data_IF_050739891988
#
_entry.id   IF_050739891988
#
_cell.length_a   1.000
_cell.length_b   1.000
_cell.length_c   1.000
_cell.angle_alpha   90.00
_cell.angle_beta   90.00
_cell.angle_gamma   90.00
#
_symmetry.space_group_name_H-M   'P 1'
#
loop_
_entity.id
_entity.type
_entity.pdbx_description
1 polymer ?
#
# COMPACT_ATOMS: atom_id res chain seq x y z
N UNK A 1 18.58 18.06 -10.86
CA UNK A 1 17.79 16.83 -11.11
C UNK A 1 17.87 16.18 -9.82
N UNK A 2 16.67 16.05 -9.21
CA UNK A 2 16.43 15.28 -8.14
C UNK A 2 16.68 14.32 -8.25
N UNK A 3 18.11 13.98 -7.25
CA UNK A 3 17.95 12.27 -7.16
C UNK A 3 17.07 10.99 -6.77
N UNK A 4 17.26 10.36 -7.72
CA UNK A 4 16.37 9.05 -6.83
C UNK A 4 16.98 7.95 -6.30
N UNK A 5 16.19 7.09 -5.52
CA UNK A 5 17.05 5.87 -5.08
C UNK A 5 16.97 4.75 -5.90
N UNK A 6 18.43 4.62 -6.32
CA UNK A 6 19.06 3.80 -7.42
C UNK A 6 18.16 2.26 -7.39
N UNK A 7 18.86 0.97 -7.79
CA UNK A 7 18.07 -0.05 -7.49
C UNK A 7 19.26 -0.70 -6.68
N UNK A 8 20.68 -0.29 -6.99
CA UNK A 8 21.34 -0.68 -6.19
C UNK A 8 21.28 -0.04 -4.61
N UNK A 9 20.37 0.53 -3.81
CA UNK A 9 19.76 0.86 -2.49
C UNK A 9 18.35 0.56 -2.31
N UNK A 10 17.80 0.24 -3.19
CA UNK A 10 16.50 -0.93 -3.25
C UNK A 10 16.86 -1.89 -2.88
N UNK A 11 18.43 -2.85 -3.22
CA UNK A 11 18.48 -4.35 -3.38
C UNK A 11 19.05 -4.42 -2.35
N UNK A 12 19.99 -3.27 -1.45
CA UNK A 12 20.46 -3.04 -0.24
C UNK A 12 19.76 -3.16 0.93
N UNK A 13 18.69 -2.45 1.00
CA UNK A 13 17.33 -2.26 1.66
C UNK A 13 16.45 -3.91 1.83
N UNK A 14 16.23 -4.38 0.12
CA UNK A 14 15.73 -5.41 0.92
C UNK A 14 16.32 -7.01 1.31
N UNK A 15 17.97 -6.92 0.74
CA UNK A 15 18.10 -7.79 1.69
C UNK A 15 18.52 -7.75 2.90
N UNK A 16 18.38 -6.37 3.70
CA UNK A 16 18.24 -6.12 4.99
C UNK A 16 16.59 -6.43 5.63
N UNK A 17 15.81 -6.73 4.80
CA UNK A 17 14.25 -6.71 5.14
C UNK A 17 14.01 -8.27 5.12
N UNK A 18 14.86 -9.34 3.92
CA UNK A 18 14.59 -10.79 4.13
C UNK A 18 14.91 -11.50 5.49
N UNK A 19 15.45 -11.25 6.79
CA UNK A 19 14.92 -11.91 7.69
C UNK A 19 13.29 -12.51 8.56
N UNK A 20 13.09 -10.40 7.40
CA UNK A 20 10.99 -11.01 7.95
C UNK A 20 10.46 -11.82 7.42
N UNK A 21 10.73 -12.67 6.30
CA UNK A 21 10.04 -13.53 5.33
C UNK A 21 10.46 -14.72 6.15
N UNK A 22 8.98 -15.51 6.35
CA UNK A 22 8.45 -16.38 7.09
C UNK A 22 8.75 -16.40 8.48
N UNK A 23 8.70 -14.69 8.87
CA UNK A 23 7.95 -14.59 10.46
C UNK A 23 7.07 -14.40 10.82
N UNK A 24 6.84 -15.14 11.75
CA UNK A 24 5.16 -15.47 12.37
C UNK A 24 4.99 -14.15 13.50
N UNK A 25 4.05 -13.65 13.48
CA UNK A 25 3.64 -12.86 14.16
C UNK A 25 2.37 -13.39 15.37
N UNK A 26 3.15 -14.32 16.39
CA UNK A 26 2.59 -14.97 17.51
C UNK A 26 1.88 -13.93 18.90
N UNK A 27 1.83 -12.50 18.46
CA UNK A 27 1.04 -12.06 19.15
C UNK A 27 -0.64 -12.40 19.09
N UNK A 28 -0.87 -12.52 17.71
CA UNK A 28 -2.38 -13.10 17.33
C UNK A 28 -2.56 -14.52 17.02
N UNK A 29 -2.88 -15.16 17.88
CA UNK A 29 -3.29 -16.94 17.75
C UNK A 29 -5.00 -16.62 17.27
N UNK A 30 -5.56 -17.41 16.66
CA UNK A 30 -6.65 -17.66 16.10
C UNK A 30 -7.23 -19.34 15.75
N UNK A 31 -7.63 -19.94 16.86
CA UNK A 31 -8.03 -21.41 16.24
C UNK A 31 -9.00 -21.46 15.26
N UNK A 32 -8.37 -22.83 14.07
CA UNK A 32 -8.91 -22.87 13.03
C UNK A 32 -10.45 -22.78 12.66
N UNK A 33 -10.59 -23.39 13.89
CA UNK A 33 -12.48 -23.45 13.97
C UNK A 33 -13.22 -22.20 13.57
N UNK A 34 -12.50 -20.89 14.22
CA UNK A 34 -12.87 -19.59 14.43
C UNK A 34 -12.57 -19.10 13.42
N UNK A 35 -11.80 -19.51 12.47
CA UNK A 35 -11.21 -18.58 11.05
C UNK A 35 -12.24 -18.58 10.06
N UNK A 36 -13.14 -19.48 10.29
CA UNK A 36 -14.95 -19.74 9.40
C UNK A 36 -15.94 -18.25 9.97
N UNK A 37 -15.03 -18.02 10.77
CA UNK A 37 -16.05 -16.83 11.18
C UNK A 37 -16.14 -15.48 10.59
N UNK A 38 -14.64 -15.25 10.39
CA UNK A 38 -13.67 -13.57 10.28
C UNK A 38 -14.10 -14.06 8.62
N UNK A 39 -14.26 -12.53 8.40
CA UNK A 39 -14.10 -11.89 7.07
C UNK A 39 -12.86 -11.61 6.46
N UNK A 40 -11.77 -12.05 5.83
CA UNK A 40 -10.62 -11.43 5.22
C UNK A 40 -10.26 -10.09 5.78
N UNK A 41 -11.17 -9.11 5.58
CA UNK A 41 -10.96 -7.82 6.05
C UNK A 41 -11.19 -7.69 7.38
N UNK A 42 -11.45 -8.26 8.03
CA UNK A 42 -11.94 -8.38 9.46
C UNK A 42 -10.06 -8.71 10.09
N UNK A 43 -9.80 -9.97 9.52
CA UNK A 43 -8.23 -10.32 9.73
C UNK A 43 -7.37 -8.92 9.35
N UNK A 44 -7.72 -8.68 7.84
CA UNK A 44 -6.67 -7.38 7.38
C UNK A 44 -6.84 -6.30 8.39
N UNK A 45 -7.72 -5.97 8.93
CA UNK A 45 -8.25 -4.85 10.35
C UNK A 45 -7.02 -4.84 11.32
N UNK A 46 -7.46 -5.81 12.24
CA UNK A 46 -6.53 -6.50 13.01
C UNK A 46 -5.16 -6.60 12.90
N UNK A 47 -4.54 -7.20 11.78
CA UNK A 47 -3.03 -7.62 11.75
C UNK A 47 -2.92 -6.15 11.23
N UNK A 48 -3.33 -5.96 10.19
CA UNK A 48 -2.88 -4.08 10.42
C UNK A 48 -2.08 -3.22 10.98
N UNK A 49 -2.86 -3.58 12.12
CA UNK A 49 -2.63 -2.46 13.24
C UNK A 49 -1.50 -2.85 13.95
N UNK A 50 -1.57 -4.57 14.01
CA UNK A 50 -0.50 -5.11 14.62
C UNK A 50 0.99 -5.01 14.16
N UNK A 51 0.68 -5.04 13.16
CA UNK A 51 1.95 -5.42 11.81
C UNK A 51 2.95 -3.97 11.63
N UNK A 52 2.32 -2.96 12.11
CA UNK A 52 2.65 -1.69 11.78
C UNK A 52 3.65 -1.38 13.62
N UNK A 53 2.75 -2.02 14.24
CA UNK A 53 3.79 -1.95 15.66
C UNK A 53 4.93 -2.78 15.89
N UNK A 54 4.45 -4.29 15.46
CA UNK A 54 5.63 -5.35 15.62
C UNK A 54 6.71 -5.28 14.80
N UNK A 55 6.75 -4.93 13.69
CA UNK A 55 7.86 -5.12 12.23
C UNK A 55 8.84 -4.88 12.83
N UNK A 56 8.59 -3.46 13.32
CA UNK A 56 10.18 -2.62 13.78
C UNK A 56 10.08 -3.25 15.49
N UNK A 57 10.05 -3.98 16.05
CA UNK A 57 9.69 -4.60 17.39
C UNK A 57 10.53 -6.33 17.26
N UNK A 58 10.31 -6.81 16.04
CA UNK A 58 10.36 -7.99 16.46
C UNK A 58 11.64 -9.25 16.97
N UNK A 59 12.47 -8.11 17.40
CA UNK A 59 13.60 -8.46 17.98
C UNK A 59 13.47 -8.16 20.01
N UNK A 60 12.33 -7.56 20.11
CA UNK A 60 11.70 -8.01 21.32
C UNK A 60 10.70 -9.37 21.41
N UNK A 61 10.16 -9.50 20.32
CA UNK A 61 8.99 -10.83 20.24
C UNK A 61 9.31 -12.16 20.32
N UNK A 62 11.25 -11.82 19.49
CA UNK A 62 11.87 -12.71 19.64
C UNK A 62 13.33 -12.42 20.07
N UNK A 63 14.09 -12.49 20.80
CA UNK A 63 15.37 -11.97 21.84
C UNK A 63 16.41 -12.86 21.16
N UNK A 64 16.27 -14.04 21.08
CA UNK A 64 16.98 -15.34 21.01
C UNK A 64 17.83 -14.94 19.88
N UNK A 65 17.06 -15.16 18.73
CA UNK A 65 17.96 -15.44 17.59
C UNK A 65 19.02 -14.06 16.85
N UNK A 66 19.07 -13.27 17.69
CA UNK A 66 20.04 -11.74 17.16
C UNK A 66 18.85 -11.93 15.67
N UNK A 67 18.18 -12.27 14.65
CA UNK A 67 18.11 -12.11 13.25
C UNK A 67 17.13 -10.50 12.47
N UNK A 68 16.43 -10.70 14.11
CA UNK A 68 15.88 -9.38 13.51
C UNK A 68 16.28 -7.90 13.90
N UNK A 69 17.31 -8.13 14.73
CA UNK A 69 18.31 -6.95 15.02
C UNK A 69 18.38 -6.48 13.41
N UNK A 70 19.33 -7.56 12.66
CA UNK A 70 19.69 -6.68 11.40
C UNK A 70 18.50 -6.19 10.43
N UNK A 71 17.47 -5.95 10.72
CA UNK A 71 15.64 -5.93 9.65
C UNK A 71 16.43 -3.94 9.69
N UNK A 72 16.70 -3.56 10.89
CA UNK A 72 17.28 -2.47 11.01
C UNK A 72 16.07 -1.14 11.06
N UNK A 73 14.42 -1.87 11.06
CA UNK A 73 13.55 -0.81 10.85
C UNK A 73 13.34 -0.18 12.52
N UNK A 74 12.63 0.85 12.38
CA UNK A 74 12.31 1.44 13.50
C UNK A 74 10.82 2.47 13.54
N UNK A 75 10.19 2.36 13.65
CA UNK A 75 8.89 3.47 13.98
C UNK A 75 9.48 5.12 13.62
N UNK A 76 9.12 5.61 12.73
CA UNK A 76 9.30 7.04 12.33
C UNK A 76 8.51 8.20 13.39
N UNK A 77 9.21 9.17 14.20
CA UNK A 77 8.75 10.09 14.54
C UNK A 77 7.03 10.60 14.66
N UNK A 78 6.21 10.75 14.91
CA UNK A 78 5.39 11.22 14.13
C UNK A 78 5.34 12.71 14.46
N UNK A 79 4.26 13.61 13.74
CA UNK A 79 4.28 14.77 13.32
C UNK A 79 3.34 15.46 14.13
N UNK A 80 3.23 16.26 15.14
CA UNK A 80 2.57 16.52 16.54
C UNK A 80 1.16 17.47 15.60
N UNK A 81 0.09 16.82 16.02
CA UNK A 81 -1.02 17.79 15.17
C UNK A 81 -1.42 16.85 13.97
N UNK A 82 -0.74 16.03 13.62
CA UNK A 82 -1.01 14.81 12.43
C UNK A 82 -1.76 13.41 12.89
N UNK A 83 -2.94 13.43 12.60
CA UNK A 83 -3.57 12.41 12.43
C UNK A 83 -2.93 10.67 12.42
N UNK A 84 -2.79 11.28 11.40
CA UNK A 84 -1.63 9.80 10.62
C UNK A 84 -0.69 9.99 9.66
N UNK A 85 0.57 9.71 10.59
CA UNK A 85 2.35 10.24 10.34
C UNK A 85 2.71 9.93 8.86
N UNK A 86 3.26 10.20 8.31
CA UNK A 86 4.32 9.90 6.95
C UNK A 86 5.04 10.48 7.21
N UNK A 87 6.46 9.44 7.03
CA UNK A 87 6.25 7.91 6.59
C UNK A 87 6.49 7.07 7.54
N UNK A 88 5.88 5.75 7.74
CA UNK A 88 5.66 4.69 8.93
C UNK A 88 7.02 4.53 9.75
N UNK A 89 7.99 4.17 9.13
CA UNK A 89 9.08 3.51 9.48
C UNK A 89 10.74 4.79 8.95
N UNK A 90 11.83 4.72 9.95
CA UNK A 90 13.16 4.68 9.18
C UNK A 90 13.94 3.60 9.70
N UNK A 91 14.87 3.77 8.92
CA UNK A 91 15.89 2.36 8.68
C UNK A 91 17.27 3.18 8.65
N UNK A 92 18.17 2.37 9.22
CA UNK A 92 19.64 2.49 9.97
C UNK A 92 20.11 2.88 8.58
N UNK A 93 20.12 2.44 7.11
CA UNK A 93 21.08 2.85 6.15
C UNK A 93 20.40 4.39 5.44
N UNK A 94 19.25 5.02 6.50
CA UNK A 94 18.91 6.15 6.19
C UNK A 94 17.68 6.72 5.31
N UNK A 95 17.21 5.27 4.81
CA UNK A 95 15.76 5.31 4.31
C UNK A 95 14.68 5.53 4.83
N UNK A 96 13.86 5.87 4.41
CA UNK A 96 12.06 5.83 5.19
C UNK A 96 11.04 5.18 4.55
N UNK A 97 9.96 4.24 5.28
CA UNK A 97 9.36 3.33 4.45
C UNK A 97 8.08 3.52 4.94
N UNK A 98 7.04 3.75 4.22
CA UNK A 98 5.57 3.65 4.20
C UNK A 98 5.23 2.24 3.76
N UNK A 99 4.89 1.71 4.88
CA UNK A 99 3.82 0.69 5.36
C UNK A 99 2.88 0.07 4.62
N UNK A 100 2.81 -0.74 3.55
CA UNK A 100 1.63 -1.43 2.77
C UNK A 100 1.38 -2.94 3.22
N UNK A 101 0.10 -3.08 4.23
CA UNK A 101 0.42 -4.79 4.16
C UNK A 101 -0.96 -5.80 2.84
N UNK A 102 -0.50 -6.64 2.34
CA UNK A 102 -1.06 -7.11 1.02
C UNK A 102 -1.82 -8.47 1.87
N UNK A 103 -3.24 -8.15 2.39
CA UNK A 103 -3.13 -10.51 3.28
C UNK A 103 -3.65 -10.89 1.83
N UNK A 104 -2.94 -12.25 1.36
CA UNK A 104 -2.72 -13.23 0.95
C UNK A 104 -3.99 -14.39 1.60
N UNK A 105 -4.77 -14.75 0.77
CA UNK A 105 -5.72 -15.89 1.67
C UNK A 105 -5.21 -17.07 1.57
N UNK A 106 -5.54 -17.67 2.72
CA UNK A 106 -4.66 -18.25 3.52
C UNK A 106 -5.12 -19.96 2.71
N UNK A 107 -3.93 -20.38 2.90
CA UNK A 107 -4.46 -22.41 1.99
C UNK A 107 -4.75 -22.91 3.04
N UNK A 108 -5.61 -23.86 2.49
CA UNK A 108 -6.33 -25.00 3.40
C UNK A 108 -7.39 -24.53 4.53
N UNK A 109 -7.38 -23.45 4.70
CA UNK A 109 -8.39 -23.27 5.62
C UNK A 109 -9.64 -22.26 5.21
N UNK A 110 -10.82 -22.73 5.93
CA UNK A 110 -12.27 -22.03 4.87
C UNK A 110 -12.36 -21.05 6.19
N UNK A 111 -12.81 -19.92 5.56
CA UNK A 111 -13.02 -18.68 6.16
C UNK A 111 -14.67 -17.42 5.56
N UNK A 112 -15.02 -17.04 6.08
CA UNK A 112 -16.10 -16.52 5.92
C UNK A 112 -15.91 -15.52 4.80
N UNK A 113 -16.86 -16.05 3.39
CA UNK A 113 -16.74 -15.52 2.27
C UNK A 113 -17.76 -14.20 2.47
N UNK A 114 -16.95 -13.00 1.77
CA UNK A 114 -17.99 -11.69 1.81
C UNK A 114 -18.91 -11.17 1.23
N UNK A 115 -19.65 -11.12 1.42
CA UNK A 115 -20.80 -10.57 0.72
C UNK A 115 -20.30 -9.85 -0.71
N UNK A 116 -19.54 -9.11 -1.17
CA UNK A 116 -18.83 -8.35 -2.17
C UNK A 116 -17.66 -8.78 -2.51
N UNK A 117 -17.33 -8.98 -3.72
CA UNK A 117 -15.86 -9.25 -4.06
C UNK A 117 -14.66 -8.59 -3.43
N UNK A 118 -13.86 -8.87 -3.03
CA UNK A 118 -12.96 -8.01 -2.03
C UNK A 118 -12.37 -7.06 -3.23
N UNK A 119 -12.02 -5.76 -2.37
CA UNK A 119 -10.94 -5.30 -3.19
C UNK A 119 -9.98 -4.93 -2.58
N UNK A 120 -8.72 -4.84 -3.04
CA UNK A 120 -7.48 -4.47 -2.05
C UNK A 120 -7.57 -2.98 -1.80
N UNK A 121 -7.43 -2.53 -0.55
CA UNK A 121 -7.79 -1.56 0.26
C UNK A 121 -6.71 -0.17 0.25
N UNK A 122 -5.38 -1.06 0.13
CA UNK A 122 -3.86 -0.35 0.42
C UNK A 122 -4.10 0.21 -0.57
N UNK A 123 -3.54 1.97 0.18
CA UNK A 123 -3.50 3.31 -0.62
C UNK A 123 -2.15 4.15 -0.08
N UNK A 124 -1.43 4.05 -1.15
CA UNK A 124 -0.57 5.48 -1.09
C UNK A 124 -1.51 6.74 -0.77
N UNK A 125 -1.63 6.90 0.14
CA UNK A 125 -2.50 8.40 0.35
C UNK A 125 -2.88 9.79 -0.65
N UNK A 126 -3.59 10.74 -0.88
CA UNK A 126 -3.17 11.94 -0.90
C UNK A 126 -2.49 12.41 -0.05
N UNK A 127 -1.93 11.74 0.83
CA UNK A 127 -1.42 12.85 1.41
C UNK A 127 -0.08 12.37 1.25
N UNK A 128 0.36 11.48 0.81
CA UNK A 128 1.96 11.71 -0.16
C UNK A 128 1.71 12.13 -1.27
N UNK A 129 2.78 13.07 -1.45
CA UNK A 129 2.57 13.53 -2.26
C UNK A 129 4.20 14.45 -2.29
N UNK A 130 4.05 15.26 -3.79
CA UNK A 130 6.16 15.68 -4.39
C UNK A 130 5.98 16.49 -3.09
N UNK A 131 5.16 17.07 -2.23
CA UNK A 131 5.53 18.06 -1.03
C UNK A 131 6.68 17.59 -0.35
N UNK A 132 6.48 16.22 0.24
CA UNK A 132 6.63 15.78 1.82
C UNK A 132 7.55 14.20 1.24
N UNK A 133 7.52 13.57 -0.14
CA UNK A 133 8.33 12.45 -0.72
C UNK A 133 9.70 13.19 -0.56
N UNK A 134 10.48 12.04 -0.03
CA UNK A 134 12.14 12.70 -0.54
C UNK A 134 12.49 11.39 -1.34
N UNK A 135 12.51 11.77 -3.19
CA UNK A 135 12.83 10.61 -3.87
C UNK A 135 14.15 9.58 -3.65
N UNK A 136 15.50 10.24 -2.92
CA UNK A 136 16.63 9.35 -2.94
C UNK A 136 16.52 8.97 -1.20
N UNK A 137 14.91 8.86 -0.34
CA UNK A 137 15.01 7.72 1.07
C UNK A 137 13.91 7.19 1.02
N UNK A 138 12.87 7.87 0.21
CA UNK A 138 11.47 7.01 0.61
C UNK A 138 10.73 5.88 -0.27
N UNK A 139 10.86 5.03 0.02
CA UNK A 139 10.40 3.50 0.00
C UNK A 139 8.94 3.26 0.33
N UNK A 140 8.09 2.62 -0.38
CA UNK A 140 7.16 2.20 -0.22
C UNK A 140 7.30 0.30 -0.14
N UNK A 141 7.08 0.42 1.31
CA UNK A 141 7.33 -1.00 1.69
C UNK A 141 6.00 -1.75 1.49
N UNK A 142 5.80 -2.67 0.84
CA UNK A 142 4.89 -3.66 0.25
C UNK A 142 5.01 -5.44 1.57
N UNK A 143 4.34 -5.63 2.45
CA UNK A 143 4.11 -6.72 3.40
C UNK A 143 3.72 -7.78 3.08
N UNK A 144 3.85 -8.94 2.13
CA UNK A 144 2.69 -9.63 1.65
C UNK A 144 2.42 -10.68 2.96
N UNK A 145 1.59 -10.82 3.45
CA UNK A 145 1.72 -11.83 4.68
C UNK A 145 0.28 -12.70 4.53
N UNK A 146 0.23 -14.11 5.21
CA UNK A 146 -0.83 -15.04 5.09
C UNK A 146 -0.96 -15.26 6.45
N UNK A 147 -2.27 -15.84 7.05
CA UNK A 147 -2.50 -16.79 8.42
C UNK A 147 -2.21 -18.14 7.67
N UNK A 148 -1.33 -18.41 8.42
CA UNK A 148 -0.25 -19.63 8.73
C UNK A 148 -0.48 -20.68 9.71
N UNK A 149 -0.57 -21.80 10.12
CA UNK A 149 -0.23 -22.70 11.47
C UNK A 149 0.66 -22.00 11.84
N UNK A 150 0.70 -22.05 13.47
CA UNK A 150 1.50 -21.28 14.28
C UNK A 150 2.14 -23.00 14.63
N UNK A 151 3.62 -22.50 14.37
CA UNK A 151 5.15 -24.04 14.65
C UNK A 151 5.06 -24.06 15.97
N UNK A 152 4.09 -22.76 17.01
CA UNK A 152 4.53 -23.37 18.55
C UNK A 152 3.79 -24.02 18.64
N UNK A 153 1.93 -23.59 18.15
CA UNK A 153 0.59 -23.75 18.58
C UNK A 153 -0.22 -25.00 17.81
N UNK A 154 -0.39 -25.85 17.93
CA UNK A 154 -1.19 -26.79 16.89
C UNK A 154 -2.48 -26.17 16.95
N UNK A 155 -3.08 -26.40 15.38
CA UNK A 155 -4.53 -25.98 15.11
C UNK A 155 -4.38 -24.71 15.77
N UNK A 156 -3.84 -23.62 16.02
CA UNK A 156 -3.97 -21.78 15.82
C UNK A 156 -2.81 -21.37 14.85
N UNK A 157 -3.75 -20.48 14.01
CA UNK A 157 -3.15 -19.89 12.73
C UNK A 157 -2.69 -18.32 13.35
N UNK A 158 -1.62 -17.75 12.95
CA UNK A 158 -0.81 -16.32 13.28
C UNK A 158 -0.33 -15.90 11.74
N UNK A 159 -0.93 -14.60 11.70
CA UNK A 159 0.16 -13.96 10.42
C UNK A 159 1.53 -14.19 10.72
N UNK A 160 1.53 -14.70 9.28
CA UNK A 160 2.89 -14.97 8.51
C UNK A 160 3.44 -14.15 7.58
N UNK A 161 4.54 -13.69 7.68
CA UNK A 161 5.31 -12.48 6.22
C UNK A 161 5.60 -14.00 5.48
N UNK A 162 5.16 -13.49 3.74
CA UNK A 162 5.37 -14.22 2.91
C UNK A 162 6.36 -13.95 2.26
N UNK A 163 6.54 -12.45 1.87
CA UNK A 163 7.56 -11.68 0.93
C UNK A 163 7.22 -10.23 1.48
N UNK A 164 8.57 -9.62 0.93
CA UNK A 164 8.66 -7.92 1.15
C UNK A 164 8.47 -7.39 0.02
N UNK A 165 7.99 -6.35 -0.66
CA UNK A 165 7.95 -5.85 -2.11
C UNK A 165 8.69 -4.51 -1.47
N UNK A 166 9.42 -4.14 -2.02
CA UNK A 166 10.30 -2.12 -2.16
C UNK A 166 10.07 -1.45 -3.57
N UNK A 167 9.38 -0.33 -2.94
CA UNK A 167 9.36 0.29 -4.66
C UNK A 167 9.58 1.78 -4.30
N UNK A 168 10.65 2.00 -4.82
CA UNK A 168 10.32 3.71 -4.95
C UNK A 168 9.18 4.57 -4.46
N UNK A 169 9.02 5.45 -3.64
CA UNK A 169 7.44 6.25 -3.21
C UNK A 169 7.40 7.48 -4.22
N UNK A 170 8.63 8.30 -5.03
CA UNK A 170 8.93 8.77 -5.81
C UNK A 170 8.10 8.30 -7.46
N UNK A 171 8.62 6.86 -7.73
CA UNK A 171 7.72 6.39 -8.81
C UNK A 171 6.72 6.22 -8.86
N UNK A 172 6.23 5.65 -7.54
CA UNK A 172 4.90 5.24 -7.36
C UNK A 172 3.83 6.48 -7.18
N UNK A 173 4.45 7.88 -6.60
CA UNK A 173 3.81 9.25 -6.83
C UNK A 173 3.32 9.53 -8.04
N UNK A 174 4.84 9.83 -8.87
CA UNK A 174 4.40 9.63 -10.83
C UNK A 174 3.40 9.29 -11.32
N UNK A 175 3.64 7.78 -11.00
CA UNK A 175 2.79 6.72 -11.64
C UNK A 175 1.22 7.33 -11.30
N UNK A 176 0.85 7.70 -10.27
CA UNK A 176 -0.47 7.34 -9.35
C UNK A 176 -1.07 8.76 -10.13
N UNK A 177 -0.29 9.88 -10.49
CA UNK A 177 -0.47 10.53 -10.70
C UNK A 177 -0.78 11.74 -11.98
N UNK A 178 0.40 10.52 -12.56
CA UNK A 178 0.12 10.55 -14.35
C UNK A 178 -1.08 9.65 -14.50
N UNK A 179 -1.55 8.81 -14.07
CA UNK A 179 -3.03 8.45 -13.94
C UNK A 179 -4.25 9.18 -13.60
N UNK A 180 -3.98 9.87 -12.61
CA UNK A 180 -5.01 11.08 -12.85
C UNK A 180 -5.13 11.51 -13.87
N UNK A 181 -3.82 12.67 -14.12
CA UNK A 181 -4.32 13.75 -15.38
C UNK A 181 -4.57 12.90 -16.65
N UNK A 182 -3.66 11.47 -17.07
CA UNK A 182 -3.94 10.87 -18.06
C UNK A 182 -5.56 10.43 -18.45
N UNK A 183 -5.98 10.49 -17.38
CA UNK A 183 -7.80 10.21 -17.09
C UNK A 183 -8.68 11.51 -17.36
N UNK A 184 -7.88 12.55 -17.18
CA UNK A 184 -8.67 13.85 -17.51
C UNK A 184 -8.82 14.35 -15.98
N UNK A 185 -8.42 13.44 -15.00
CA UNK A 185 -8.67 14.11 -14.01
C UNK A 185 -7.39 15.37 -13.29
N UNK A 186 -7.48 15.44 -12.27
CA UNK A 186 -6.48 16.85 -11.48
C UNK A 186 -6.90 16.85 -9.68
N UNK A 187 -5.51 17.58 -9.54
CA UNK A 187 -5.29 18.22 -8.37
C UNK A 187 -6.24 19.48 -7.67
N UNK A 188 -6.91 19.54 -6.87
CA UNK A 188 -7.37 20.66 -6.30
C UNK A 188 -6.88 21.16 -5.16
N UNK A 189 -6.70 22.33 -4.49
CA UNK A 189 -5.63 22.64 -3.91
C UNK A 189 -4.37 21.72 -4.10
N UNK A 190 -3.02 23.21 -3.95
CA UNK A 190 -1.87 22.60 -4.23
C UNK A 190 -1.26 20.98 -3.48
N UNK A 191 -1.66 20.20 -4.71
CA UNK A 191 -1.98 18.58 -4.21
C UNK A 191 -2.67 18.39 -2.86
N UNK A 192 -3.61 18.83 -2.92
CA UNK A 192 -4.60 18.66 -1.57
C UNK A 192 -5.90 17.34 -1.98
N UNK A 193 -6.95 17.89 -2.79
CA UNK A 193 -7.17 16.91 -3.43
C UNK A 193 -7.38 16.05 -5.03
N UNK A 194 -7.24 14.98 -5.56
CA UNK A 194 -7.30 14.79 -6.26
C UNK A 194 -8.84 14.28 -6.69
N UNK A 195 -9.20 14.72 -7.65
CA UNK A 195 -10.25 14.59 -8.56
C UNK A 195 -10.34 13.80 -9.49
N UNK A 196 -11.25 13.61 -9.92
CA UNK A 196 -11.93 12.86 -11.60
C UNK A 196 -12.65 13.52 -12.14
N UNK A 197 -13.09 13.08 -13.27
CA UNK A 197 -14.42 13.92 -14.00
C UNK A 197 -15.38 12.74 -13.89
N UNK A 198 -16.24 13.64 -13.57
CA UNK A 198 -17.48 13.24 -12.81
C UNK A 198 -18.77 12.97 -14.56
N UNK A 199 -19.78 12.59 -13.83
CA UNK A 199 -20.39 11.75 -15.36
C UNK A 199 -21.03 13.58 -16.17
N UNK A 200 -21.27 14.83 -15.22
CA UNK A 200 -21.18 16.19 -16.23
C UNK A 200 -20.04 16.48 -17.16
N UNK A 201 -18.92 16.25 -15.71
CA UNK A 201 -17.43 16.75 -16.77
C UNK A 201 -17.24 15.91 -18.02
N UNK A 202 -17.57 14.90 -18.13
CA UNK A 202 -17.46 14.13 -19.28
C UNK A 202 -18.46 14.35 -20.29
N UNK A 203 -20.09 14.63 -20.01
CA UNK A 203 -20.54 15.35 -20.95
C UNK A 203 -20.77 16.15 -21.74
N UNK A 204 -19.64 17.19 -20.57
CA UNK A 204 -19.10 18.24 -21.25
C UNK A 204 -18.29 18.86 -22.06
N UNK A 205 -17.14 17.26 -22.18
CA UNK A 205 -16.01 17.20 -22.61
C UNK A 205 -17.18 16.34 -24.05
N UNK A 206 -17.57 15.58 -23.98
CA UNK A 206 -18.22 15.12 -25.60
C UNK A 206 -18.91 16.53 -26.13
N UNK A 207 -19.54 17.31 -26.18
CA UNK A 207 -20.25 18.32 -26.30
C UNK A 207 -18.89 19.80 -26.74
N UNK A 208 -18.08 19.66 -26.30
CA UNK A 208 -17.19 20.53 -26.93
C UNK A 208 -16.84 21.16 -25.68
N UNK A 209 -17.68 21.37 -24.38
CA UNK A 209 -17.82 22.52 -23.31
C UNK A 209 -16.84 22.65 -22.56
N UNK A 210 -16.42 24.05 -22.07
CA UNK A 210 -15.02 24.77 -21.28
C UNK A 210 -15.90 23.72 -19.77
N UNK A 211 -14.77 22.79 -19.32
CA UNK A 211 -14.74 22.44 -17.88
C UNK A 211 -14.67 23.39 -17.17
N UNK A 212 -15.69 23.61 -15.74
CA UNK A 212 -15.72 24.65 -14.62
C UNK A 212 -14.29 23.76 -13.40
N UNK A 213 -13.45 24.20 -13.51
CA UNK A 213 -11.89 23.83 -12.86
C UNK A 213 -11.81 24.48 -11.59
N UNK A 214 -12.31 25.03 -10.99
CA UNK A 214 -12.66 26.47 -9.86
C UNK A 214 -12.92 25.20 -8.68
N UNK A 215 -13.55 24.84 -8.71
CA UNK A 215 -14.13 23.56 -7.82
C UNK A 215 -14.84 22.45 -8.01
N UNK A 216 -14.83 21.25 -7.23
CA UNK A 216 -15.00 19.69 -7.09
C UNK A 216 -16.04 19.21 -5.97
N UNK A 217 -16.77 18.22 -6.86
CA UNK A 217 -17.95 18.11 -5.62
C UNK A 217 -17.24 16.34 -5.08
N UNK A 218 -17.50 16.33 -3.62
CA UNK A 218 -17.37 14.98 -3.22
C UNK A 218 -18.45 13.81 -3.54
N UNK A 219 -19.76 13.74 -4.21
CA UNK A 219 -20.23 13.40 -4.71
C UNK A 219 -20.70 13.81 -6.13
N UNK A 220 -21.50 12.89 -7.01
CA UNK A 220 -21.76 13.25 -8.25
C UNK A 220 -23.11 14.08 -7.99
N UNK A 221 -23.63 13.74 -6.84
CA UNK A 221 -25.19 14.42 -6.76
C UNK A 221 -24.91 15.92 -6.52
N UNK A 222 -23.46 16.41 -6.37
CA UNK A 222 -23.41 17.78 -6.55
C UNK A 222 -23.38 18.75 -7.67
N UNK A 223 -23.37 18.00 -8.57
CA UNK A 223 -23.49 18.63 -9.93
C UNK A 223 -22.34 19.47 -10.52
N UNK A 224 -20.88 18.94 -9.96
CA UNK A 224 -19.51 19.34 -10.08
C UNK A 224 -18.91 19.09 -11.99
N UNK A 225 -18.37 19.36 -12.18
CA UNK A 225 -17.16 18.76 -13.47
C UNK A 225 -16.45 17.90 -12.99
N UNK A 226 -15.79 17.69 -11.63
CA UNK A 226 -14.92 17.03 -10.81
C UNK A 226 -15.11 16.47 -9.71
N UNK A 227 -14.93 14.93 -9.47
CA UNK A 227 -15.57 14.62 -8.62
C UNK A 227 -14.30 14.02 -7.36
N UNK A 228 -14.21 14.58 -6.03
CA UNK A 228 -13.13 13.87 -5.05
C UNK A 228 -12.92 12.10 -5.87
N UNK A 229 -11.38 11.66 -6.22
CA UNK A 229 -11.61 10.38 -6.39
C UNK A 229 -10.95 9.49 -5.20
N UNK A 230 -12.64 9.31 -4.69
CA UNK A 230 -12.46 7.76 -3.16
C UNK A 230 -11.72 6.92 -3.37
N UNK A 231 -10.90 6.33 -4.60
CA UNK A 231 -10.13 5.25 -5.12
C UNK A 231 -9.18 5.86 -5.40
N UNK A 232 -8.58 7.26 -5.24
CA UNK A 232 -7.37 7.48 -5.32
C UNK A 232 -6.36 6.94 -4.22
N UNK A 233 -4.82 6.84 -5.49
CA UNK A 233 -3.54 6.15 -4.42
C UNK A 233 -3.74 4.37 -3.90
N UNK A 234 -5.10 3.75 -3.97
CA UNK A 234 -5.02 2.12 -4.52
C UNK A 234 -3.94 1.76 -4.84
N UNK A 235 -3.29 1.07 -4.34
CA UNK A 235 -2.05 0.29 -5.40
C UNK A 235 -2.05 -0.21 -6.35
N UNK A 236 -3.03 -1.16 -6.40
CA UNK A 236 -3.71 -1.48 -7.50
C UNK A 236 -4.03 -0.73 -9.26
N UNK A 237 -4.10 0.48 -8.63
CA UNK A 237 -4.80 1.61 -9.80
C UNK A 237 -3.24 2.25 -9.66
N UNK A 238 -2.26 2.34 -9.44
CA UNK A 238 -1.05 2.59 -9.46
C UNK A 238 -0.42 1.96 -10.37
N UNK A 239 0.01 2.46 -11.84
CA UNK A 239 0.49 1.78 -13.20
C UNK A 239 1.88 2.17 -12.72
N UNK A 240 2.64 2.02 -11.70
CA UNK A 240 3.93 1.08 -11.80
C UNK A 240 4.31 -0.26 -11.88
N UNK A 241 5.02 -0.59 -12.91
CA UNK A 241 5.20 -1.63 -13.30
C UNK A 241 5.60 -2.50 -12.50
N UNK A 242 6.66 -2.50 -11.64
CA UNK A 242 7.29 -3.12 -10.45
C UNK A 242 6.28 -3.91 -9.27
N UNK A 243 5.64 -2.14 -9.09
CA UNK A 243 4.66 -3.21 -7.82
C UNK A 243 3.49 -3.91 -8.65
N UNK A 244 2.76 -3.90 -9.93
CA UNK A 244 2.02 -4.69 -10.25
C UNK A 244 2.64 -5.96 -10.68
N UNK A 245 3.35 -6.30 -10.60
CA UNK A 245 4.44 -7.33 -10.89
C UNK A 245 4.36 -8.23 -9.23
N UNK A 246 4.69 -7.36 -8.53
CA UNK A 246 4.28 -8.01 -7.03
C UNK A 246 2.97 -8.23 -6.71
N UNK A 247 2.10 -7.38 -7.04
CA UNK A 247 0.87 -7.70 -6.87
C UNK A 247 0.15 -9.03 -7.09
N UNK A 248 0.31 -8.63 -8.75
CA UNK A 248 0.31 -10.37 -9.66
C UNK A 248 0.76 -11.47 -9.11
N UNK A 249 2.29 -11.37 -8.16
CA UNK A 249 2.54 -12.72 -8.01
C UNK A 249 2.28 -12.97 -6.72
N UNK A 250 1.17 -12.45 -5.49
CA UNK A 250 0.62 -12.78 -4.37
C UNK A 250 -1.21 -12.72 -5.00
N UNK A 251 -1.27 -13.24 -6.17
CA UNK A 251 -2.47 -13.51 -6.74
C UNK A 251 -3.76 -12.02 -6.13
N UNK A 252 -2.86 -10.90 -6.08
CA UNK A 252 -3.78 -9.76 -5.31
C UNK A 252 -4.28 -9.40 -7.12
N UNK A 253 -5.26 -8.37 -6.85
CA UNK A 253 -6.03 -7.27 -8.14
C UNK A 253 -4.91 -6.22 -8.20
N UNK A 254 -4.30 -6.37 -9.39
CA UNK A 254 -3.13 -5.86 -10.37
C UNK A 254 -3.60 -4.61 -11.38
N UNK A 255 -3.10 -4.08 -12.44
CA UNK A 255 -3.29 -4.03 -13.38
C UNK A 255 -2.41 -4.32 -14.16
N UNK A 256 -2.88 -5.18 -15.37
CA UNK A 256 -1.83 -5.94 -16.56
C UNK A 256 -1.86 -4.93 -17.62
N UNK A 257 -1.86 -3.54 -17.25
CA UNK A 257 -1.27 -2.87 -18.35
C UNK A 257 -1.01 -1.29 -17.89
N UNK A 258 -0.43 -0.32 -18.29
CA UNK A 258 0.11 0.53 -17.56
C UNK A 258 0.93 2.15 -18.89
N UNK A 259 0.84 3.26 -19.05
CA UNK A 259 1.41 3.94 -19.18
C UNK A 259 2.47 4.53 -19.09
N UNK A 260 3.04 4.11 -17.77
CA UNK A 260 4.02 4.89 -16.94
C UNK A 260 5.53 4.22 -16.39
N UNK A 261 7.00 4.90 -17.04
CA UNK A 261 6.63 5.74 -17.46
C UNK A 261 7.03 5.69 -19.09
N UNK A 262 6.72 4.69 -19.78
CA UNK A 262 6.38 4.28 -20.84
C UNK A 262 5.02 2.98 -20.82
N UNK A 263 4.53 2.60 -22.03
CA UNK A 263 3.31 1.96 -22.15
C UNK A 263 4.06 0.65 -21.71
N UNK A 264 3.46 -0.68 -20.85
CA UNK A 264 3.72 -1.95 -20.55
C UNK A 264 2.53 -2.49 -20.61
N UNK A 265 3.11 -4.14 -20.44
CA UNK A 265 1.97 -4.60 -20.44
C UNK A 265 2.56 -5.90 -19.27
N UNK A 266 2.08 -6.29 -18.08
CA UNK A 266 2.63 -8.02 -17.77
C UNK A 266 1.64 -9.20 -18.33
N UNK A 267 2.93 -10.08 -18.64
CA UNK A 267 2.12 -11.27 -19.59
C UNK A 267 1.62 -11.82 -18.37
#
# INVERSE_FOLDING_TARGET
MTTCISSEDIMAFKNCLSPLIGAQINILNIPKDLLKSFEPSQIGTIVGTLMDVAIPELDKLYPDDGLFAKVGLSKHDGILGDREGYPDYQHNLGFRAELKLLYVDPEGVEMKVPATRREPSARLTQKVTVKNVIPEKDILLVVAYQLRENAQHDGFYCPTIIDVGAFPVSECIAARDYRLLNSGGRWFGNYETPAILSRIGKAKIEAGEELDTTTYGRKESEGKCFNEDTNFGKLKRIPYKPLQEYLKLHGATYSARGGYPSPWKIS
#
